data_IF_627859861968
#
_entry.id   IF_627859861968
#
_cell.length_a   1.000
_cell.length_b   1.000
_cell.length_c   1.000
_cell.angle_alpha   90.00
_cell.angle_beta   90.00
_cell.angle_gamma   90.00
#
_symmetry.space_group_name_H-M   'P 1'
#
loop_
_entity.id
_entity.type
_entity.pdbx_description
1 polymer ?
#
# COMPACT_ATOMS: atom_id res chain seq x y z
N UNK A 1 -4.63 31.20 -3.17
CA UNK A 1 -4.29 30.17 -2.45
C UNK A 1 -4.26 29.08 -3.41
N UNK A 2 -2.84 28.60 -3.72
CA UNK A 2 -2.72 27.78 -4.81
C UNK A 2 -2.44 26.74 -4.53
N UNK A 3 -3.78 26.32 -5.43
CA UNK A 3 -3.71 24.35 -5.16
C UNK A 3 -3.13 23.58 -5.84
N UNK A 4 -2.03 23.58 -5.22
CA UNK A 4 -0.86 22.30 -5.60
C UNK A 4 -1.84 21.32 -6.16
N UNK A 5 -2.03 20.88 -7.62
CA UNK A 5 -2.36 20.05 -8.04
C UNK A 5 -1.56 18.94 -8.06
N UNK A 6 -2.00 17.72 -7.12
CA UNK A 6 -1.00 16.30 -7.69
C UNK A 6 -1.83 15.89 -8.23
N UNK A 7 -1.23 16.32 -9.94
CA UNK A 7 -1.33 15.61 -10.89
C UNK A 7 0.22 14.52 -10.95
N UNK A 8 -0.18 13.20 -11.22
CA UNK A 8 0.32 12.74 -11.79
C UNK A 8 1.19 13.06 -13.21
N UNK A 9 2.47 12.93 -12.33
CA UNK A 9 3.70 13.65 -13.30
C UNK A 9 4.27 12.13 -14.04
N UNK A 10 4.27 11.63 -14.83
CA UNK A 10 5.26 10.01 -15.14
C UNK A 10 6.92 10.57 -14.60
N UNK A 11 7.30 9.22 -14.76
CA UNK A 11 8.92 9.32 -14.60
C UNK A 11 9.13 10.43 -15.15
N UNK A 12 10.26 11.10 -14.46
CA UNK A 12 11.18 12.31 -15.10
C UNK A 12 11.93 11.07 -16.43
N UNK A 13 12.21 11.98 -17.67
CA UNK A 13 12.99 10.76 -18.16
C UNK A 13 14.78 10.73 -17.82
N UNK A 14 14.96 9.32 -17.56
CA UNK A 14 16.36 8.45 -17.28
C UNK A 14 16.24 8.44 -15.68
N UNK A 15 15.10 8.06 -14.94
CA UNK A 15 15.04 7.55 -13.66
C UNK A 15 14.85 6.31 -14.35
N UNK A 16 16.07 5.25 -14.13
CA UNK A 16 16.43 4.32 -13.86
C UNK A 16 15.69 3.43 -12.39
N UNK A 17 14.77 3.01 -12.11
CA UNK A 17 14.88 2.14 -11.32
C UNK A 17 15.72 1.30 -10.84
N UNK A 18 16.97 1.82 -9.80
CA UNK A 18 18.13 0.83 -9.49
C UNK A 18 18.14 0.41 -8.41
N UNK A 19 16.37 0.15 -7.57
CA UNK A 19 16.29 -0.03 -6.50
C UNK A 19 17.07 -1.44 -6.34
N UNK A 20 17.75 -1.93 -5.37
CA UNK A 20 18.22 -3.40 -5.09
C UNK A 20 17.58 -3.36 -3.42
N UNK A 21 17.36 -4.50 -3.30
CA UNK A 21 16.80 -4.55 -1.61
C UNK A 21 18.07 -4.91 -1.23
N UNK A 22 18.83 -4.56 0.28
CA UNK A 22 19.85 -4.79 0.84
C UNK A 22 20.43 -5.94 1.04
N UNK A 23 20.91 -6.55 0.21
CA UNK A 23 21.33 -8.12 0.05
C UNK A 23 21.96 -8.17 1.65
N UNK A 24 21.00 -9.31 2.13
CA UNK A 24 21.00 -9.94 3.13
C UNK A 24 22.73 -10.30 3.82
N UNK A 25 22.85 -9.41 4.50
CA UNK A 25 23.90 -10.04 5.33
C UNK A 25 23.91 -11.18 5.74
N UNK A 26 24.04 -12.73 5.89
CA UNK A 26 23.96 -13.84 6.43
C UNK A 26 24.80 -13.67 7.14
N UNK A 27 24.14 -12.96 8.28
CA UNK A 27 24.59 -13.05 9.68
C UNK A 27 23.52 -14.31 10.51
N UNK A 28 24.88 -15.22 10.65
CA UNK A 28 23.96 -16.53 11.46
C UNK A 28 23.79 -15.70 13.01
N UNK A 29 22.96 -15.61 13.49
CA UNK A 29 22.17 -15.24 14.78
C UNK A 29 23.32 -15.35 16.05
N UNK A 30 24.07 -15.51 16.00
CA UNK A 30 25.24 -14.63 17.79
C UNK A 30 24.09 -14.90 18.68
N UNK A 31 23.89 -15.96 18.98
CA UNK A 31 23.15 -16.15 20.23
C UNK A 31 23.53 -15.03 21.06
N UNK A 32 22.46 -13.76 21.28
CA UNK A 32 22.65 -12.66 22.51
C UNK A 32 21.56 -13.52 23.49
N UNK A 33 21.88 -14.25 24.58
CA UNK A 33 21.24 -14.34 26.03
C UNK A 33 20.57 -12.98 25.98
N UNK A 34 19.31 -12.40 25.67
CA UNK A 34 18.86 -11.20 26.12
C UNK A 34 17.13 -11.68 26.01
N UNK A 35 16.00 -11.52 27.03
CA UNK A 35 14.89 -11.88 27.01
C UNK A 35 14.15 -11.66 25.84
N UNK A 36 13.94 -12.46 25.33
CA UNK A 36 12.27 -12.86 24.08
C UNK A 36 11.30 -11.77 24.44
N UNK A 37 11.60 -10.29 24.60
CA UNK A 37 11.16 -9.23 24.66
C UNK A 37 10.11 -9.40 23.05
N UNK A 38 9.10 -10.12 22.92
CA UNK A 38 8.13 -9.77 21.43
C UNK A 38 7.80 -8.00 21.45
N UNK A 39 7.76 -7.59 20.08
CA UNK A 39 7.34 -6.27 20.04
C UNK A 39 5.46 -6.07 20.14
N UNK A 40 5.02 -5.84 21.33
CA UNK A 40 3.76 -5.98 21.53
C UNK A 40 3.06 -4.90 20.20
N UNK A 41 1.76 -5.48 19.68
CA UNK A 41 0.85 -5.12 18.93
C UNK A 41 0.88 -3.51 18.90
N UNK A 42 0.96 -3.17 20.08
CA UNK A 42 0.97 -1.45 20.34
C UNK A 42 2.23 -1.14 20.01
N UNK A 43 3.08 -1.83 20.08
CA UNK A 43 4.59 -0.81 19.72
C UNK A 43 4.83 -1.17 17.91
N UNK A 44 4.16 -2.28 17.73
CA UNK A 44 4.60 -2.17 16.23
C UNK A 44 3.40 -1.15 15.34
N UNK A 45 2.20 -0.71 16.45
CA UNK A 45 1.16 0.33 15.92
C UNK A 45 2.08 1.85 16.21
N UNK A 46 3.09 2.22 17.07
CA UNK A 46 3.53 3.37 17.55
C UNK A 46 4.69 3.76 16.48
N UNK A 47 5.43 2.44 15.91
CA UNK A 47 6.24 2.34 14.97
C UNK A 47 5.97 2.63 13.41
N UNK A 48 4.82 2.56 13.07
CA UNK A 48 4.10 2.78 11.47
C UNK A 48 3.73 4.22 11.78
N UNK A 49 3.23 5.09 13.37
CA UNK A 49 3.12 6.38 13.12
C UNK A 49 1.73 6.42 12.39
N UNK A 50 1.07 6.18 12.96
CA UNK A 50 -0.24 5.94 11.79
C UNK A 50 -1.54 7.69 12.41
N UNK A 51 -1.24 8.15 11.01
CA UNK A 51 -2.22 9.29 11.33
C UNK A 51 -3.61 8.85 10.71
N UNK A 52 -4.98 9.04 11.52
CA UNK A 52 -6.18 9.22 11.03
C UNK A 52 -6.83 10.09 10.27
N UNK A 53 -6.71 9.93 8.89
CA UNK A 53 -7.56 11.23 8.22
C UNK A 53 -8.30 10.75 7.09
N UNK A 54 -9.64 10.51 7.23
CA UNK A 54 -10.69 9.84 6.83
C UNK A 54 -11.19 11.00 5.55
N UNK A 55 -11.38 10.22 4.21
CA UNK A 55 -12.26 10.80 3.70
C UNK A 55 -13.70 10.37 3.87
N UNK A 56 -14.43 11.61 4.41
CA UNK A 56 -16.08 11.69 4.54
C UNK A 56 -16.94 10.44 4.27
N UNK A 57 -18.00 9.55 4.97
CA UNK A 57 -18.58 8.99 4.21
C UNK A 57 -19.64 10.14 3.30
N UNK A 58 -20.14 9.18 2.47
CA UNK A 58 -20.86 9.45 1.42
C UNK A 58 -20.48 10.95 0.38
N UNK A 59 -19.13 10.94 0.59
CA UNK A 59 -18.29 11.88 -0.83
C UNK A 59 -17.71 10.92 -2.02
N UNK A 60 -17.11 11.82 -2.47
CA UNK A 60 -15.79 11.32 -3.74
C UNK A 60 -16.11 9.86 -3.67
N UNK A 61 -14.59 9.43 -3.15
CA UNK A 61 -14.44 8.02 -3.60
C UNK A 61 -15.40 7.04 -2.43
N UNK A 62 -15.64 7.48 -1.52
CA UNK A 62 -16.56 6.74 0.01
C UNK A 62 -18.26 7.32 -0.40
N UNK A 63 -18.68 7.96 -1.59
CA UNK A 63 -20.17 8.27 -2.00
C UNK A 63 -21.41 7.49 -1.81
N UNK A 64 -20.87 5.83 -2.15
CA UNK A 64 -21.16 4.84 -1.55
C UNK A 64 -20.60 4.05 -0.70
N UNK A 65 -21.23 3.80 0.73
CA UNK A 65 -20.63 2.79 1.54
C UNK A 65 -20.63 1.56 0.95
N UNK A 66 -19.66 0.88 1.01
CA UNK A 66 -19.96 -0.54 0.75
C UNK A 66 -19.46 -1.41 1.46
N UNK A 67 -19.59 -2.27 2.55
CA UNK A 67 -19.26 -3.44 3.76
C UNK A 67 -18.04 -4.11 2.70
N UNK A 68 -17.52 -4.36 3.57
CA UNK A 68 -16.16 -5.13 2.94
C UNK A 68 -15.75 -6.48 4.51
N UNK A 69 -15.60 -7.65 4.17
CA UNK A 69 -14.78 -8.42 5.55
C UNK A 69 -13.62 -8.47 4.08
N UNK A 70 -12.71 -7.95 4.60
CA UNK A 70 -11.20 -7.92 4.18
C UNK A 70 -10.54 -9.56 4.51
N UNK A 71 -9.96 -10.18 3.19
CA UNK A 71 -9.10 -11.08 2.82
C UNK A 71 -7.37 -11.37 2.60
N UNK A 72 -7.49 -10.33 2.06
CA UNK A 72 -6.45 -9.51 1.12
C UNK A 72 -5.80 -8.30 1.55
N UNK A 73 -4.48 -8.67 1.66
CA UNK A 73 -3.76 -6.95 1.60
C UNK A 73 -3.04 -6.79 0.54
N UNK A 74 -3.56 -5.47 -0.48
CA UNK A 74 -3.03 -5.24 -1.72
C UNK A 74 -1.91 -4.07 -1.57
N UNK A 75 -0.77 -4.37 -1.96
CA UNK A 75 0.33 -3.39 -2.36
C UNK A 75 0.47 -2.64 -3.64
N UNK A 76 0.70 -1.38 -3.38
CA UNK A 76 0.72 -0.46 -4.38
C UNK A 76 2.16 0.53 -4.48
N UNK A 77 2.49 0.92 -5.42
CA UNK A 77 3.02 2.11 -5.54
C UNK A 77 2.30 3.40 -6.12
N UNK A 78 2.49 4.65 -5.87
CA UNK A 78 1.66 5.79 -6.23
C UNK A 78 1.89 6.45 -8.04
N UNK A 79 3.15 6.14 -8.48
CA UNK A 79 3.67 6.32 -9.32
C UNK A 79 3.86 7.74 -9.17
N UNK A 80 3.14 8.46 -8.20
CA UNK A 80 3.76 10.17 -8.20
C UNK A 80 5.10 10.36 -7.71
N UNK A 81 5.73 11.41 -8.56
CA UNK A 81 6.60 11.90 -8.28
C UNK A 81 6.60 13.23 -7.57
N UNK A 82 5.29 14.05 -7.31
CA UNK A 82 5.54 15.01 -6.66
C UNK A 82 4.52 15.29 -5.22
N UNK A 83 3.70 14.12 -5.25
CA UNK A 83 2.73 13.89 -3.84
C UNK A 83 3.23 12.75 -2.93
N UNK A 84 3.29 13.83 -1.33
CA UNK A 84 3.53 13.16 -0.75
C UNK A 84 2.13 12.56 0.24
N UNK A 85 2.12 11.61 1.32
CA UNK A 85 0.88 11.26 1.88
C UNK A 85 -0.41 12.26 1.81
N UNK A 86 0.21 13.26 2.62
CA UNK A 86 -0.28 14.03 3.05
C UNK A 86 -1.30 15.02 1.43
N UNK A 87 -0.28 15.17 0.35
CA UNK A 87 -0.99 15.51 -0.29
C UNK A 87 -2.05 14.45 -1.27
N UNK A 88 -2.01 12.97 -1.12
CA UNK A 88 -2.83 11.92 -1.58
C UNK A 88 -4.08 11.94 -0.59
N UNK A 89 -3.65 12.15 0.60
CA UNK A 89 -4.80 12.32 1.50
C UNK A 89 -5.97 13.54 0.73
N UNK A 90 -5.01 14.80 0.91
CA UNK A 90 -6.13 16.13 0.24
C UNK A 90 -6.82 15.78 -1.28
N UNK A 91 -6.26 15.16 -1.82
CA UNK A 91 -6.68 14.85 -3.35
C UNK A 91 -7.69 14.00 -2.79
N UNK A 92 -7.87 12.56 -2.26
CA UNK A 92 -8.74 12.23 -1.94
C UNK A 92 -9.79 12.32 -1.17
N UNK A 93 -10.14 13.52 -0.28
CA UNK A 93 -10.99 14.45 0.52
C UNK A 93 -11.70 15.56 -0.52
N UNK A 94 -10.82 15.67 -1.24
CA UNK A 94 -11.66 16.73 -2.42
C UNK A 94 -11.37 16.16 -4.04
N UNK A 95 -11.79 14.93 -4.22
CA UNK A 95 -12.24 13.88 -5.03
C UNK A 95 -11.59 14.24 -6.28
N UNK A 96 -10.14 14.53 -6.25
CA UNK A 96 -9.55 15.19 -7.34
C UNK A 96 -9.15 13.99 -8.36
N UNK A 97 -9.01 12.59 -7.62
CA UNK A 97 -8.47 11.59 -8.09
C UNK A 97 -9.38 10.38 -8.69
N UNK A 98 -9.91 10.81 -9.80
CA UNK A 98 -11.00 10.27 -10.92
C UNK A 98 -10.46 9.16 -11.49
N UNK A 99 -11.51 7.87 -11.00
CA UNK A 99 -11.29 6.81 -12.29
C UNK A 99 -11.75 7.24 -13.55
N UNK A 100 -10.93 6.04 -14.70
CA UNK A 100 -11.29 6.60 -15.85
C UNK A 100 -13.16 5.23 -15.78
N UNK A 101 -13.62 6.11 -16.50
CA UNK A 101 -15.47 5.65 -16.98
C UNK A 101 -14.64 4.53 -18.31
N UNK A 102 -14.61 3.02 -17.65
CA UNK A 102 -14.83 1.86 -18.55
C UNK A 102 -15.84 1.68 -18.85
N UNK A 103 -16.33 0.43 -19.68
CA UNK A 103 -17.61 -0.36 -20.15
C UNK A 103 -17.79 -1.20 -18.46
N UNK A 104 -16.36 -1.33 -17.90
CA UNK A 104 -16.47 -2.50 -16.60
C UNK A 104 -15.44 -1.39 -15.51
N UNK A 105 -15.88 -0.38 -15.40
CA UNK A 105 -15.26 0.21 -14.71
C UNK A 105 -16.26 1.26 -12.95
N UNK A 106 -15.28 1.38 -12.66
CA UNK A 106 -15.71 1.34 -11.19
C UNK A 106 -16.83 2.89 -11.34
N UNK A 107 -17.95 2.44 -10.71
CA UNK A 107 -19.22 3.42 -10.98
C UNK A 107 -19.49 4.21 -9.86
N UNK A 108 -18.72 4.50 -8.69
CA UNK A 108 -18.26 5.52 -8.14
C UNK A 108 -17.37 7.06 -8.76
N UNK A 109 -17.06 6.41 -9.96
CA UNK A 109 -16.49 7.54 -10.68
C UNK A 109 -15.01 8.24 -10.23
N UNK A 110 -14.41 7.57 -8.64
CA UNK A 110 -13.22 8.34 -7.99
C UNK A 110 -12.63 7.09 -8.01
N UNK A 111 -11.36 7.17 -7.48
CA UNK A 111 -10.27 6.43 -6.77
C UNK A 111 -10.63 6.76 -5.47
N UNK A 112 -10.58 5.58 -4.10
CA UNK A 112 -10.20 5.40 -2.88
C UNK A 112 -9.08 3.86 -2.65
N UNK A 113 -8.68 4.19 -1.41
CA UNK A 113 -7.53 3.47 -0.98
C UNK A 113 -7.66 3.70 0.55
N UNK A 114 -7.00 2.40 1.32
CA UNK A 114 -7.13 2.20 2.94
C UNK A 114 -6.25 2.98 3.39
N UNK A 115 -4.78 2.89 3.01
CA UNK A 115 -3.56 3.87 3.58
C UNK A 115 -2.54 4.52 2.39
N UNK A 116 -2.21 5.64 2.80
CA UNK A 116 -0.83 5.91 2.02
C UNK A 116 0.58 5.66 3.13
N UNK A 117 1.30 5.51 2.67
CA UNK A 117 2.74 5.44 3.87
C UNK A 117 3.75 6.00 3.07
N UNK A 118 4.65 7.13 3.88
CA UNK A 118 5.83 7.41 3.55
C UNK A 118 6.62 7.14 4.01
N UNK A 119 7.95 7.79 4.51
CA UNK A 119 8.91 6.95 5.19
C UNK A 119 9.00 7.59 6.47
N UNK A 120 8.43 8.81 7.31
CA UNK A 120 7.79 9.06 8.39
C UNK A 120 6.55 8.60 9.13
N UNK A 121 5.84 8.53 8.08
CA UNK A 121 4.34 8.53 8.48
C UNK A 121 3.42 7.93 7.42
N UNK A 122 2.31 7.13 8.06
CA UNK A 122 1.24 6.85 7.52
C UNK A 122 -0.18 6.94 7.54
N UNK A 123 -1.10 7.40 6.58
CA UNK A 123 -2.22 8.19 6.64
C UNK A 123 -3.43 6.85 6.28
N UNK A 124 -4.20 7.00 6.90
CA UNK A 124 -5.70 6.23 7.02
C UNK A 124 -6.66 6.82 6.11
N UNK A 125 -7.17 6.45 5.27
CA UNK A 125 -8.29 7.35 4.43
C UNK A 125 -9.81 6.69 4.58
N UNK A 126 -9.81 5.72 5.01
CA UNK A 126 -10.98 4.86 4.60
C UNK A 126 -10.62 3.66 5.92
N UNK A 127 -12.05 3.26 6.23
CA UNK A 127 -12.11 2.03 7.24
C UNK A 127 -12.04 0.66 6.82
N UNK A 128 -11.15 -0.34 7.01
CA UNK A 128 -10.89 -1.71 6.66
C UNK A 128 -11.40 -2.22 6.36
N UNK A 129 -12.71 -2.10 6.79
CA UNK A 129 -14.09 -2.71 6.67
C UNK A 129 -15.20 -2.32 5.18
N UNK A 130 -14.27 -1.41 4.55
CA UNK A 130 -15.09 -0.35 3.40
C UNK A 130 -14.59 -1.06 2.50
N UNK A 131 -15.05 -1.23 1.37
CA UNK A 131 -14.67 -1.51 -0.27
C UNK A 131 -13.77 -0.75 -0.71
N UNK A 132 -12.62 -0.30 -1.17
CA UNK A 132 -12.04 0.38 -1.92
C UNK A 132 -12.13 0.67 -3.44
N UNK A 133 -11.77 1.31 -3.90
CA UNK A 133 -11.23 1.18 -5.22
C UNK A 133 -10.18 1.87 -5.94
N UNK A 134 -9.18 0.68 -5.92
CA UNK A 134 -7.87 1.13 -6.51
C UNK A 134 -6.92 -0.20 -6.89
N UNK A 135 -8.05 -1.56 -7.08
CA UNK A 135 -7.33 -2.66 -7.91
C UNK A 135 -7.94 -3.08 -9.30
N UNK A 136 -8.92 -3.34 -9.56
CA UNK A 136 -9.38 -4.30 -10.85
C UNK A 136 -11.07 -4.02 -10.68
N UNK A 137 -11.08 -2.51 -10.73
CA UNK A 137 -13.08 -2.12 -10.99
C UNK A 137 -13.28 -3.00 -9.62
N UNK A 138 -14.78 -3.51 -10.06
CA UNK A 138 -15.72 -3.86 -9.38
C UNK A 138 -15.32 -5.55 -9.26
N UNK A 139 -14.31 -5.94 -9.41
CA UNK A 139 -13.30 -7.19 -9.09
C UNK A 139 -12.80 -7.16 -7.92
N UNK A 140 -12.62 -8.52 -7.12
CA UNK A 140 -12.10 -9.25 -5.69
C UNK A 140 -11.21 -8.19 -5.20
N UNK A 141 -10.13 -7.94 -6.51
CA UNK A 141 -9.23 -6.71 -5.42
C UNK A 141 -9.78 -5.30 -5.04
N UNK A 142 -11.03 -4.71 -5.11
CA UNK A 142 -11.84 -4.01 -4.62
C UNK A 142 -12.24 -4.48 -3.32
N UNK A 143 -13.03 -5.54 -3.94
CA UNK A 143 -14.52 -6.29 -2.78
C UNK A 143 -13.64 -6.85 -1.70
N UNK A 144 -12.53 -7.39 -1.67
CA UNK A 144 -12.02 -8.54 -0.20
C UNK A 144 -10.51 -7.43 -0.44
N UNK A 145 -10.18 -6.41 -0.77
CA UNK A 145 -8.60 -6.54 -0.13
C UNK A 145 -8.71 -4.84 0.58
N UNK A 146 -7.64 -4.95 1.38
CA UNK A 146 -7.35 -3.73 2.23
C UNK A 146 -5.66 -3.22 1.63
N UNK A 147 -5.97 -1.91 0.51
CA UNK A 147 -5.03 -1.40 -0.85
C UNK A 147 -4.34 -0.28 0.49
N UNK A 148 -3.17 -0.63 0.14
CA UNK A 148 -1.97 0.31 1.02
C UNK A 148 -0.82 0.72 -0.35
N UNK A 149 -1.08 2.36 -0.70
CA UNK A 149 -0.28 2.91 -1.73
C UNK A 149 1.04 3.51 -1.04
N UNK A 150 1.89 2.74 -1.59
CA UNK A 150 3.43 3.65 -1.18
C UNK A 150 3.93 4.70 -1.91
N UNK A 151 4.52 6.11 -1.08
CA UNK A 151 4.85 7.00 -1.51
C UNK A 151 6.07 6.68 -2.70
N UNK A 152 6.41 7.72 -3.49
CA UNK A 152 7.46 8.00 -4.54
C UNK A 152 7.78 9.48 -4.63
N UNK A 153 7.32 10.09 -4.32
CA UNK A 153 7.78 11.80 -4.18
C UNK A 153 9.36 11.92 -3.84
N UNK A 154 9.57 12.80 -4.58
CA UNK A 154 11.07 12.96 -4.54
C UNK A 154 11.18 13.44 -3.20
N UNK A 155 12.15 13.46 -2.67
CA UNK A 155 13.24 13.31 -0.76
C UNK A 155 12.59 12.13 -0.12
N UNK A 156 11.58 11.39 -0.21
CA UNK A 156 10.89 10.00 0.13
C UNK A 156 12.18 9.26 0.08
N UNK A 157 12.45 8.73 1.56
CA UNK A 157 13.23 7.26 1.60
C UNK A 157 12.34 5.98 1.26
N UNK A 158 12.74 5.75 -0.29
CA UNK A 158 12.03 4.67 -0.25
C UNK A 158 12.27 3.31 0.19
N UNK A 159 13.69 3.14 0.84
CA UNK A 159 13.88 2.19 2.02
C UNK A 159 12.75 2.32 3.01
N UNK A 160 12.73 3.28 4.12
CA UNK A 160 12.14 3.73 5.02
C UNK A 160 10.31 3.29 5.06
N UNK A 161 10.31 3.88 3.91
CA UNK A 161 8.48 3.50 3.23
C UNK A 161 8.28 2.14 3.48
N UNK A 162 9.28 1.17 2.41
CA UNK A 162 9.08 -0.10 2.61
C UNK A 162 8.88 -0.90 3.97
N UNK A 163 9.50 -0.55 4.62
CA UNK A 163 9.85 -0.82 6.05
C UNK A 163 8.67 -0.96 6.79
N UNK A 164 8.06 0.50 6.65
CA UNK A 164 6.76 1.22 7.60
C UNK A 164 5.71 0.50 6.70
N UNK A 165 5.54 0.08 5.09
CA UNK A 165 4.08 -0.85 4.83
C UNK A 165 4.38 -2.02 5.36
N UNK A 166 5.70 -2.86 5.42
CA UNK A 166 5.78 -3.76 5.80
C UNK A 166 5.09 -4.07 7.61
N UNK A 167 5.47 -2.97 8.37
CA UNK A 167 4.69 -2.94 9.59
C UNK A 167 3.86 -2.38 9.68
N UNK A 168 3.07 -1.56 9.33
CA UNK A 168 2.23 -1.85 8.67
C UNK A 168 1.14 -2.77 8.05
N UNK A 169 1.45 -3.59 7.45
CA UNK A 169 0.84 -4.62 6.77
C UNK A 169 1.15 -5.70 8.19
N UNK A 170 1.87 -6.21 8.84
CA UNK A 170 1.58 -7.30 9.68
C UNK A 170 0.72 -6.90 10.70
N UNK A 171 0.71 -5.81 11.24
CA UNK A 171 -0.44 -5.17 12.11
C UNK A 171 -1.41 -5.29 11.43
N UNK A 172 -1.67 -5.33 10.68
CA UNK A 172 -3.51 -5.39 9.40
C UNK A 172 -3.59 -6.77 9.61
N UNK A 173 -2.54 -7.34 9.28
CA UNK A 173 -2.59 -9.64 8.89
C UNK A 173 -3.00 -9.78 10.59
N UNK A 174 -2.33 -9.22 11.63
CA UNK A 174 -2.58 -9.54 13.13
C UNK A 174 -4.07 -9.36 13.23
N UNK A 175 -4.91 -7.91 12.99
CA UNK A 175 -5.91 -6.89 13.44
C UNK A 175 -6.99 -7.99 12.56
N UNK A 176 -6.95 -8.36 11.53
CA UNK A 176 -8.05 -9.16 10.30
C UNK A 176 -8.01 -10.15 9.89
N UNK A 177 -7.04 -11.19 10.94
CA UNK A 177 -6.52 -12.45 11.00
C UNK A 177 -6.56 -13.28 8.98
N UNK A 178 -5.75 -12.00 8.36
CA UNK A 178 -4.92 -12.17 6.88
C UNK A 178 -3.38 -12.53 7.06
N UNK A 179 -3.83 -14.13 6.19
CA UNK A 179 -2.90 -14.68 6.16
C UNK A 179 -1.70 -14.59 5.75
N UNK A 180 0.01 -14.72 5.75
CA UNK A 180 0.95 -13.73 4.53
C UNK A 180 0.83 -14.45 2.89
N UNK A 181 0.00 -15.26 2.96
CA UNK A 181 -0.30 -15.50 1.07
C UNK A 181 -1.01 -14.56 0.69
N UNK A 182 -1.86 -13.95 1.31
CA UNK A 182 -2.77 -13.20 1.22
C UNK A 182 -2.09 -11.54 0.60
N UNK A 183 -1.26 -10.98 1.53
CA UNK A 183 -0.75 -10.33 1.30
C UNK A 183 0.14 -10.36 -0.22
N UNK A 184 -0.44 -9.25 -1.50
CA UNK A 184 0.12 -9.31 -2.99
C UNK A 184 -0.34 -8.05 -3.21
N UNK A 185 0.33 -8.13 -4.29
CA UNK A 185 0.95 -7.01 -5.25
C UNK A 185 -0.22 -6.44 -6.10
N UNK A 186 -0.80 -5.51 -6.60
CA UNK A 186 -1.82 -4.83 -7.29
C UNK A 186 -1.73 -5.68 -8.69
N UNK A 187 -0.47 -6.37 -9.13
CA UNK A 187 -0.29 -7.18 -10.45
C UNK A 187 -1.27 -8.79 -9.96
N UNK A 188 -1.48 -8.63 -8.46
CA UNK A 188 -2.11 -10.30 -8.34
C UNK A 188 -3.62 -10.33 -9.33
N UNK A 189 -4.25 -9.25 -9.47
CA UNK A 189 -5.43 -8.46 -9.90
C UNK A 189 -5.52 -8.27 -11.61
N UNK A 190 -6.20 -8.95 -12.47
CA UNK A 190 -6.16 -8.80 -13.84
C UNK A 190 -7.14 -7.71 -13.24
N UNK A 191 -7.00 -6.63 -14.11
CA UNK A 191 -7.92 -5.87 -14.86
C UNK A 191 -8.74 -5.90 -16.56
N UNK A 192 -9.59 -6.07 -15.89
CA UNK A 192 -10.82 -6.59 -17.38
C UNK A 192 -10.70 -5.31 -17.91
N UNK A 193 -10.54 -5.65 -19.44
CA UNK A 193 -9.87 -4.90 -20.44
C UNK A 193 -8.81 -4.29 -21.06
N UNK A 194 -8.00 -4.60 -19.72
CA UNK A 194 -7.14 -4.11 -19.87
C UNK A 194 -5.74 -4.69 -20.96
N UNK A 195 -4.73 -4.19 -21.33
CA UNK A 195 -3.67 -4.86 -22.49
C UNK A 195 -2.72 -4.66 -21.79
N UNK A 196 -1.39 -5.04 -20.85
CA UNK A 196 -1.49 -6.50 -20.27
C UNK A 196 -2.38 -6.11 -19.33
N UNK A 197 -3.43 -7.12 -18.66
CA UNK A 197 -4.17 -6.89 -17.70
C UNK A 197 -4.01 -6.68 -16.20
N UNK A 198 -2.70 -7.51 -16.20
CA UNK A 198 -1.97 -7.44 -14.71
C UNK A 198 -0.70 -6.42 -14.57
N UNK A 199 -1.13 -5.46 -14.11
CA UNK A 199 -0.26 -4.16 -13.54
C UNK A 199 0.81 -4.12 -12.86
N UNK A 200 1.90 -3.72 -13.84
CA UNK A 200 3.24 -3.78 -12.83
C UNK A 200 3.51 -2.79 -11.57
N UNK A 201 3.19 -3.42 -10.49
CA UNK A 201 2.85 -2.41 -9.34
C UNK A 201 2.79 -3.31 -8.10
N UNK A 202 3.54 -3.24 -6.59
CA UNK A 202 4.26 -1.72 -7.44
C UNK A 202 5.53 -2.56 -7.95
N UNK A 203 6.11 -1.21 -8.87
CA UNK A 203 6.91 -1.52 -9.85
C UNK A 203 8.68 -1.59 -9.75
N UNK A 204 8.93 -1.19 -8.43
CA UNK A 204 10.20 -1.20 -7.71
C UNK A 204 10.37 -2.86 -6.37
N UNK A 205 9.40 -3.53 -6.61
CA UNK A 205 9.19 -4.70 -5.93
C UNK A 205 9.17 -6.30 -6.89
N UNK A 206 8.95 -5.20 -7.86
CA UNK A 206 8.55 -6.19 -9.11
C UNK A 206 10.10 -6.92 -9.94
N UNK A 207 10.08 -8.17 -10.57
CA UNK A 207 10.95 -8.52 -11.00
C UNK A 207 11.22 -8.71 -12.82
N UNK A 208 11.52 -7.58 -13.40
CA UNK A 208 10.87 -7.47 -14.69
C UNK A 208 9.32 -7.19 -15.29
N UNK A 209 8.77 -6.47 -14.03
CA UNK A 209 7.60 -5.86 -14.42
C UNK A 209 6.32 -7.21 -13.55
N UNK A 210 6.71 -8.17 -13.28
CA UNK A 210 6.44 -9.69 -12.58
C UNK A 210 6.64 -9.19 -10.79
N UNK A 211 6.01 -10.34 -9.80
CA UNK A 211 6.28 -11.09 -8.24
C UNK A 211 7.49 -12.19 -8.88
N UNK A 212 8.82 -11.68 -8.29
CA UNK A 212 9.99 -12.26 -8.04
C UNK A 212 10.40 -12.61 -6.88
N UNK A 213 11.84 -12.25 -7.28
CA UNK A 213 12.91 -12.38 -5.67
C UNK A 213 12.56 -10.69 -4.71
N UNK A 214 12.34 -9.79 -5.25
CA UNK A 214 12.12 -8.43 -4.48
C UNK A 214 10.81 -8.42 -3.65
N UNK A 215 9.88 -9.14 -4.64
CA UNK A 215 8.17 -9.17 -3.57
C UNK A 215 8.33 -10.34 -2.60
N UNK A 216 9.31 -11.41 -2.67
CA UNK A 216 9.43 -12.23 -1.71
C UNK A 216 10.03 -11.47 -0.60
N UNK A 217 10.74 -11.09 -0.79
CA UNK A 217 12.14 -10.60 0.08
C UNK A 217 10.87 -9.37 0.93
N UNK A 218 10.28 -8.67 0.28
CA UNK A 218 9.37 -7.88 1.32
C UNK A 218 8.31 -8.78 1.88
N UNK A 219 7.61 -10.13 1.24
CA UNK A 219 7.04 -10.53 2.39
C UNK A 219 7.84 -11.25 3.24
N UNK A 220 8.91 -11.19 3.23
CA UNK A 220 9.83 -11.66 4.45
C UNK A 220 9.79 -10.46 5.43
N UNK A 221 10.11 -9.36 5.00
CA UNK A 221 10.04 -8.09 5.61
C UNK A 221 8.67 -8.32 6.77
N UNK A 222 7.59 -8.58 6.41
CA UNK A 222 6.30 -8.37 6.56
C UNK A 222 6.17 -9.56 7.87
N UNK A 223 6.35 -10.88 7.33
CA UNK A 223 6.12 -12.32 8.15
C UNK A 223 7.45 -11.73 9.62
N UNK A 224 8.65 -11.38 9.59
CA UNK A 224 9.39 -10.52 9.95
C UNK A 224 9.17 -10.25 11.29
N UNK A 225 8.22 -8.87 10.80
CA UNK A 225 7.26 -8.12 11.98
C UNK A 225 6.09 -8.46 12.33
N UNK A 226 5.44 -9.76 11.54
CA UNK A 226 4.58 -10.51 12.09
C UNK A 226 4.64 -11.52 13.02
N UNK A 227 5.55 -12.22 13.31
CA UNK A 227 6.39 -12.69 13.92
C UNK A 227 6.88 -11.85 15.42
N UNK A 228 7.14 -11.21 15.37
CA UNK A 228 7.51 -9.98 16.56
C UNK A 228 6.34 -9.49 17.45
N UNK A 229 4.77 -9.36 16.32
CA UNK A 229 3.77 -9.46 17.09
C UNK A 229 3.42 -10.17 17.98
N UNK A 230 3.71 -11.53 17.52
CA UNK A 230 3.40 -12.56 18.05
C UNK A 230 4.12 -13.32 18.67
N UNK A 231 5.60 -13.18 19.12
CA UNK A 231 6.10 -13.54 19.88
C UNK A 231 6.17 -12.91 21.12
#
# INVERSE_FOLDING_TARGET
>A
MLLVQCRPIGPPAGVRDNYRPPVQATSSPGRSNGGGGGSSLAAMQRQVNLKVDMVRAKTYGRRVVRPMKPRYITIHSTQNYTGDAECHCRALKNGALRSAKTRHGNRIGFLIWHFTVQDNLAIQHMPTYEQGEHADFDGPGNRLSIGIEMCEHRGNNRAATIERTAKLTAVLMKKNGIPLQNVVPHYHWPRRGKNPPNKNCPHFLMDHGRPGAKWRWFQGRVNYYYRQING
#
